data_IF_561583729373
#
_entry.id   IF_561583729373
#
_cell.length_a   1.000
_cell.length_b   1.000
_cell.length_c   1.000
_cell.angle_alpha   90.00
_cell.angle_beta   90.00
_cell.angle_gamma   90.00
#
_symmetry.space_group_name_H-M   'P 1'
#
loop_
_entity.id
_entity.type
_entity.pdbx_description
1 polymer ?
#
# COMPACT_ATOMS: atom_id res chain seq x y z
N UNK A 1 18.70 1.71 -8.84
CA UNK A 1 18.17 0.29 -9.99
C UNK A 1 17.10 1.12 -10.89
N UNK A 2 16.89 1.64 -11.51
CA UNK A 2 15.75 2.30 -12.27
C UNK A 2 14.82 1.18 -13.06
N UNK A 3 13.47 1.12 -12.85
CA UNK A 3 12.09 0.07 -12.76
C UNK A 3 12.11 -0.06 -14.47
N UNK A 4 12.13 -1.41 -15.10
CA UNK A 4 11.93 -1.29 -16.00
C UNK A 4 10.58 -1.10 -16.90
N UNK A 5 10.44 -0.97 -17.94
CA UNK A 5 9.18 -0.54 -18.65
C UNK A 5 7.95 -2.01 -18.72
N UNK A 6 8.16 -2.96 -18.42
CA UNK A 6 7.57 -4.19 -17.94
C UNK A 6 6.91 -4.20 -16.64
N UNK A 7 7.86 -3.56 -15.76
CA UNK A 7 7.50 -3.93 -14.03
C UNK A 7 6.87 -2.47 -14.04
N UNK A 8 6.75 -1.43 -14.57
CA UNK A 8 5.90 -0.28 -14.71
C UNK A 8 4.48 -0.83 -15.33
N UNK A 9 4.29 -1.43 -16.22
CA UNK A 9 3.26 -1.79 -16.97
C UNK A 9 2.16 -2.59 -15.80
N UNK A 10 3.43 -3.95 -15.20
CA UNK A 10 2.31 -4.54 -14.35
C UNK A 10 1.80 -3.80 -13.28
N UNK A 11 2.70 -3.07 -12.83
CA UNK A 11 2.07 -2.26 -11.80
C UNK A 11 0.67 -1.55 -11.80
N UNK A 12 1.03 -0.81 -12.77
CA UNK A 12 0.08 0.06 -13.36
C UNK A 12 -1.46 -0.59 -13.66
N UNK A 13 -1.30 -2.21 -13.90
CA UNK A 13 -2.92 -3.01 -14.35
C UNK A 13 -2.49 -3.58 -13.34
N UNK A 14 -2.19 -3.55 -12.07
CA UNK A 14 -2.36 -4.49 -10.50
C UNK A 14 -2.83 -3.30 -9.85
N UNK A 15 -2.73 -1.90 -9.94
CA UNK A 15 -2.76 -1.34 -8.99
C UNK A 15 -4.01 -0.71 -9.83
N UNK A 16 -4.48 -0.56 -10.91
CA UNK A 16 -6.17 -0.55 -11.60
C UNK A 16 -7.06 -1.83 -11.31
N UNK A 17 -6.66 -2.49 -11.18
CA UNK A 17 -7.45 -3.58 -11.16
C UNK A 17 -8.03 -3.81 -9.74
N UNK A 18 -6.80 -3.66 -8.95
CA UNK A 18 -6.57 -3.97 -7.45
C UNK A 18 -7.87 -2.40 -6.54
N UNK A 19 -7.23 -1.80 -6.91
CA UNK A 19 -8.68 -0.13 -6.54
C UNK A 19 -9.89 -0.89 -6.99
N UNK A 20 -10.22 -1.27 -8.40
CA UNK A 20 -11.47 -1.60 -8.01
C UNK A 20 -12.14 -2.95 -7.29
N UNK A 21 -11.34 -3.99 -7.23
CA UNK A 21 -11.37 -5.11 -6.36
C UNK A 21 -11.79 -4.07 -4.85
N UNK A 22 -10.93 -3.69 -4.45
CA UNK A 22 -11.36 -3.22 -2.97
C UNK A 22 -11.93 -2.26 -3.06
N UNK A 23 -12.64 -1.27 -3.93
CA UNK A 23 -13.46 -1.06 -3.55
C UNK A 23 -15.37 -1.46 -3.56
N UNK A 24 -14.68 -2.21 -4.53
CA UNK A 24 -16.16 -3.32 -4.69
C UNK A 24 -16.43 -4.14 -3.29
N UNK A 25 -15.63 -4.35 -2.95
CA UNK A 25 -15.37 -5.35 -1.54
C UNK A 25 -15.77 -4.38 -0.40
N UNK A 26 -15.38 -3.33 -0.34
CA UNK A 26 -15.82 -2.08 0.71
C UNK A 26 -16.99 -2.15 0.35
N UNK A 27 -18.14 -1.49 -0.49
CA UNK A 27 -19.28 -1.83 -0.93
C UNK A 27 -20.20 -2.45 -0.45
N UNK A 28 -19.84 -4.04 -0.79
CA UNK A 28 -20.23 -5.31 -0.76
C UNK A 28 -20.16 -5.75 0.94
N UNK A 29 -19.11 -5.34 1.51
CA UNK A 29 -18.88 -5.54 2.91
C UNK A 29 -19.90 -4.35 4.27
N UNK A 30 -20.73 -3.40 3.05
CA UNK A 30 -21.21 -2.38 4.04
C UNK A 30 -20.20 -1.64 4.79
N UNK A 31 -19.30 -1.24 4.83
CA UNK A 31 -18.01 -0.27 5.29
C UNK A 31 -18.33 1.34 4.99
N UNK A 32 -19.27 1.22 5.18
CA UNK A 32 -20.39 3.04 5.33
C UNK A 32 -19.51 3.66 6.09
N UNK A 33 -18.33 4.60 5.07
CA UNK A 33 -17.79 5.65 6.02
C UNK A 33 -15.99 5.74 5.73
N UNK A 34 -15.79 4.38 4.90
CA UNK A 34 -14.11 3.86 5.55
C UNK A 34 -13.68 4.26 3.67
N UNK A 35 -12.44 4.79 3.66
CA UNK A 35 -11.97 5.32 2.47
C UNK A 35 -10.81 4.36 1.84
N UNK A 36 -10.58 3.19 0.94
CA UNK A 36 -9.81 2.85 0.80
C UNK A 36 -9.33 2.79 -0.51
N UNK A 37 -7.91 2.77 -0.81
CA UNK A 37 -6.87 3.32 -1.99
C UNK A 37 -5.46 3.28 -2.40
N UNK A 38 -5.38 2.78 -3.14
CA UNK A 38 -4.24 2.15 -3.67
C UNK A 38 -3.33 3.09 -4.36
N UNK A 39 -2.39 3.73 -3.15
CA UNK A 39 -1.83 4.77 -3.62
C UNK A 39 -0.59 4.38 -4.99
N UNK A 40 0.32 3.04 -4.15
CA UNK A 40 1.63 2.82 -5.20
C UNK A 40 1.20 1.25 -5.53
N UNK A 41 2.01 1.06 -6.65
CA UNK A 41 2.53 -0.89 -6.47
C UNK A 41 3.92 -0.62 -7.01
N UNK A 42 4.80 -1.56 -6.46
CA UNK A 42 5.85 -1.82 -6.78
C UNK A 42 5.99 -3.29 -6.87
N UNK A 43 6.98 -3.69 -7.97
CA UNK A 43 7.42 -5.21 -8.67
C UNK A 43 8.71 -5.22 -8.62
N UNK A 44 9.21 -6.52 -7.94
CA UNK A 44 10.39 -6.62 -7.98
C UNK A 44 10.71 -7.23 -9.23
N UNK A 45 12.41 -6.94 -9.69
CA UNK A 45 12.59 -7.04 -10.73
C UNK A 45 12.95 -8.37 -11.81
N UNK A 46 12.38 -9.91 -10.61
CA UNK A 46 12.05 -10.88 -11.20
C UNK A 46 10.50 -11.27 -11.39
N UNK A 47 9.68 -10.26 -11.01
CA UNK A 47 8.16 -9.94 -11.07
C UNK A 47 7.01 -10.91 -10.22
N UNK A 48 8.07 -11.56 -9.22
CA UNK A 48 7.06 -11.95 -8.46
C UNK A 48 6.48 -11.93 -7.32
N UNK A 49 7.05 -10.74 -6.74
CA UNK A 49 6.34 -9.79 -6.20
C UNK A 49 5.84 -8.63 -6.27
N UNK A 50 4.93 -8.22 -6.18
CA UNK A 50 4.27 -7.36 -5.88
C UNK A 50 3.24 -6.49 -4.51
N UNK A 51 4.41 -5.53 -4.26
CA UNK A 51 3.88 -4.33 -2.89
C UNK A 51 3.12 -3.15 -3.01
N UNK A 52 1.48 -3.63 -2.67
CA UNK A 52 0.45 -2.52 -2.41
C UNK A 52 0.59 -1.77 -1.68
N UNK A 53 0.83 -0.51 -1.73
CA UNK A 53 1.14 0.20 -0.99
C UNK A 53 -0.87 1.03 -0.77
N UNK A 54 -1.84 0.98 0.56
CA UNK A 54 -2.79 1.63 0.21
C UNK A 54 -2.78 2.79 1.40
N UNK A 55 -3.96 3.50 1.17
CA UNK A 55 -4.55 4.61 1.56
C UNK A 55 -5.44 4.07 2.47
N UNK A 56 -5.77 4.09 4.01
CA UNK A 56 -7.09 3.94 4.37
C UNK A 56 -7.58 5.20 5.37
N UNK A 57 -8.36 5.81 5.13
CA UNK A 57 -9.12 6.58 5.90
C UNK A 57 -10.31 6.25 6.35
N UNK A 58 -10.77 6.90 8.14
CA UNK A 58 -9.71 7.56 8.49
C UNK A 58 -8.47 6.28 9.15
N UNK A 59 -7.43 6.59 9.44
CA UNK A 59 -6.02 6.37 10.04
C UNK A 59 -6.21 5.16 10.95
N UNK A 60 -7.12 5.63 11.89
CA UNK A 60 -7.43 4.59 13.04
C UNK A 60 -8.03 3.07 12.51
N UNK A 61 -9.14 3.07 12.23
CA UNK A 61 -8.91 1.61 11.16
C UNK A 61 -7.94 0.90 10.33
N UNK A 62 -6.80 2.06 10.01
CA UNK A 62 -6.06 1.48 8.86
C UNK A 62 -5.67 -0.06 9.19
N UNK A 63 -4.92 -0.13 10.19
CA UNK A 63 -4.20 -1.72 10.77
C UNK A 63 -5.17 -2.66 11.21
N UNK A 64 -6.33 -2.24 11.85
CA UNK A 64 -7.49 -3.70 11.50
C UNK A 64 -7.88 -4.02 10.31
N UNK A 65 -8.00 -2.89 9.14
CA UNK A 65 -8.35 -2.93 7.43
C UNK A 65 -6.94 -3.92 6.95
N UNK A 66 -6.08 -3.40 7.72
CA UNK A 66 -4.82 -4.41 6.88
C UNK A 66 -5.26 -5.88 7.35
N UNK A 67 -4.80 -5.88 8.28
CA UNK A 67 -5.10 -7.44 8.80
C UNK A 67 -6.39 -8.11 8.29
N UNK A 68 -7.43 -7.60 8.13
CA UNK A 68 -8.39 -8.24 7.14
C UNK A 68 -7.93 -8.41 5.71
N UNK A 69 -7.25 -7.57 4.80
CA UNK A 69 -6.67 -7.42 3.69
C UNK A 69 -6.26 -8.67 3.52
N UNK A 70 -5.04 -8.41 4.45
CA UNK A 70 -4.08 -9.73 4.51
C UNK A 70 -4.78 -11.06 4.78
N UNK A 71 -5.77 -10.94 5.42
CA UNK A 71 -6.28 -12.33 5.75
C UNK A 71 -7.52 -12.82 4.33
N UNK A 72 -7.61 -11.94 3.97
CA UNK A 72 -8.51 -12.01 2.38
C UNK A 72 -7.30 -12.12 1.05
N UNK A 73 -6.30 -12.14 1.32
CA UNK A 73 -4.84 -12.17 0.46
C UNK A 73 -5.41 -13.16 -0.57
N UNK A 74 -5.77 -14.30 -0.10
CA UNK A 74 -5.99 -15.50 -1.25
C UNK A 74 -6.69 -15.25 -2.33
N UNK A 75 -7.94 -15.06 -1.35
CA UNK A 75 -9.16 -14.47 -2.53
C UNK A 75 -9.09 -13.24 -3.34
N UNK A 76 -8.74 -12.14 -3.19
CA UNK A 76 -8.31 -10.85 -3.66
C UNK A 76 -7.14 -11.49 -4.82
N UNK A 77 -6.30 -12.24 -4.29
CA UNK A 77 -5.03 -13.14 -5.66
C UNK A 77 -6.34 -13.58 -6.64
N UNK A 78 -7.03 -14.80 -5.99
CA UNK A 78 -7.65 -15.61 -7.00
C UNK A 78 -8.76 -14.35 -8.38
N UNK A 79 -9.41 -13.44 -7.59
CA UNK A 79 -10.58 -12.29 -8.56
C UNK A 79 -9.25 -11.57 -9.15
N UNK A 80 -8.14 -11.32 -8.85
CA UNK A 80 -7.39 -10.42 -9.63
C UNK A 80 -6.85 -11.40 -10.94
N UNK A 81 -5.70 -12.46 -10.34
CA UNK A 81 -5.90 -13.37 -11.48
C UNK A 81 -6.49 -13.63 -12.75
N UNK A 82 -7.44 -13.82 -12.26
CA UNK A 82 -9.05 -14.05 -13.49
C UNK A 82 -9.12 -13.06 -14.40
N UNK A 83 -8.75 -11.82 -13.69
CA UNK A 83 -8.88 -10.51 -14.35
C UNK A 83 -7.67 -10.00 -15.22
N UNK A 84 -6.36 -10.29 -14.71
CA UNK A 84 -5.08 -10.16 -15.05
C UNK A 84 -4.76 -11.56 -15.99
N UNK A 85 -5.65 -12.40 -16.42
CA UNK A 85 -5.25 -14.29 -17.03
C UNK A 85 -4.59 -13.64 -18.15
N UNK A 86 -5.07 -12.39 -18.87
CA UNK A 86 -4.67 -11.98 -20.59
C UNK A 86 -3.27 -11.68 -20.83
N UNK A 87 -3.19 -10.57 -19.24
CA UNK A 87 -2.20 -9.24 -19.16
C UNK A 87 -0.92 -9.77 -18.90
N UNK A 88 -0.74 -11.21 -17.67
CA UNK A 88 0.17 -11.91 -17.25
C UNK A 88 0.15 -12.93 -16.94
N UNK A 89 0.89 -13.64 -17.17
CA UNK A 89 1.87 -15.14 -17.69
C UNK A 89 1.43 -15.45 -15.98
N UNK A 90 1.96 -14.97 -15.14
CA UNK A 90 2.39 -15.62 -13.48
C UNK A 90 1.82 -14.91 -12.98
N UNK A 91 0.68 -14.58 -11.86
CA UNK A 91 0.29 -13.63 -10.88
C UNK A 91 1.28 -13.44 -9.89
N UNK A 92 2.13 -11.99 -9.52
CA UNK A 92 2.88 -12.00 -8.28
C UNK A 92 2.10 -12.58 -7.15
N UNK A 93 2.87 -12.84 -5.89
CA UNK A 93 2.59 -12.82 -4.42
C UNK A 93 2.66 -11.00 -4.15
N UNK A 94 1.15 -10.52 -3.60
CA UNK A 94 0.67 -9.83 -3.02
C UNK A 94 1.22 -9.65 -1.38
N UNK A 95 1.73 -8.42 -1.55
CA UNK A 95 2.08 -7.85 -0.33
C UNK A 95 1.50 -6.66 0.13
N UNK A 96 0.64 -6.56 1.50
CA UNK A 96 -0.36 -5.19 1.41
C UNK A 96 0.62 -4.22 2.75
N UNK A 97 0.75 -3.08 2.77
CA UNK A 97 1.61 -2.40 3.24
C UNK A 97 0.33 -0.73 3.25
N UNK A 98 0.70 -0.07 4.65
CA UNK A 98 0.08 0.75 4.71
C UNK A 98 0.80 2.15 3.98
N UNK A 99 0.20 3.22 3.13
CA UNK A 99 0.78 4.51 2.83
C UNK A 99 1.10 5.14 3.95
N UNK A 100 2.36 5.21 4.87
CA UNK A 100 2.53 6.01 5.88
C UNK A 100 3.53 7.65 5.57
N UNK A 101 3.50 7.37 4.11
CA UNK A 101 4.35 8.34 3.63
C UNK A 101 4.65 9.96 3.77
N UNK A 102 2.93 10.50 4.01
CA UNK A 102 2.35 11.40 3.86
C UNK A 102 2.12 12.25 5.66
N UNK A 103 2.19 10.90 6.75
CA UNK A 103 2.78 11.52 8.06
C UNK A 103 4.07 11.37 8.17
N UNK A 104 4.89 10.32 7.66
CA UNK A 104 6.23 11.09 7.84
C UNK A 104 6.91 12.32 6.94
N UNK A 105 6.58 12.91 5.43
CA UNK A 105 7.20 13.91 5.17
C UNK A 105 6.18 15.20 6.38
N UNK A 106 5.31 14.84 6.85
CA UNK A 106 4.80 15.81 7.51
C UNK A 106 5.57 16.41 9.02
N UNK A 107 5.92 15.35 9.66
CA UNK A 107 7.00 15.03 10.24
C UNK A 107 8.19 15.69 10.58
N UNK A 108 8.70 15.13 9.02
CA UNK A 108 10.32 16.33 8.77
C UNK A 108 9.54 17.82 8.43
N UNK A 109 8.92 18.25 7.95
CA UNK A 109 8.52 19.47 7.61
C UNK A 109 8.51 20.59 8.80
N UNK A 110 7.83 19.71 9.63
CA UNK A 110 7.91 19.94 11.41
C UNK A 110 9.31 20.42 11.82
N UNK A 111 10.15 19.56 11.58
CA UNK A 111 11.20 19.50 12.02
C UNK A 111 12.12 20.38 11.32
N UNK A 112 11.67 21.04 10.33
CA UNK A 112 12.36 21.38 9.30
C UNK A 112 12.22 22.81 9.66
N UNK A 113 11.01 23.25 9.75
CA UNK A 113 10.74 24.73 10.43
C UNK A 113 10.67 25.22 11.57
N UNK A 114 11.50 23.85 12.54
CA UNK A 114 12.07 24.43 13.81
C UNK A 114 11.49 24.06 14.89
N UNK A 115 10.15 23.69 15.25
CA UNK A 115 8.98 23.80 15.65
C UNK A 115 9.42 22.48 16.81
N UNK A 116 10.24 21.67 16.18
CA UNK A 116 10.69 20.43 16.82
C UNK A 116 12.17 20.05 16.29
N UNK A 117 13.30 20.84 16.97
CA UNK A 117 14.77 20.25 16.64
C UNK A 117 14.76 19.31 17.30
N UNK A 118 15.51 17.91 16.40
CA UNK A 118 15.63 16.90 16.94
C UNK A 118 17.29 16.86 17.36
N UNK A 119 17.91 17.79 17.04
CA UNK A 119 19.80 18.37 17.25
C UNK A 119 19.26 18.38 18.89
N UNK A 120 18.12 19.32 19.31
CA UNK A 120 18.20 19.98 20.88
C UNK A 120 17.41 18.88 21.32
N UNK A 121 16.33 18.08 21.54
CA UNK A 121 15.94 17.16 22.27
C UNK A 121 16.12 15.81 21.26
N UNK A 122 16.60 15.20 21.62
CA UNK A 122 16.83 13.63 20.89
C UNK A 122 15.62 12.68 22.11
N UNK A 123 14.57 13.26 22.15
CA UNK A 123 13.35 12.33 22.29
C UNK A 123 12.08 12.58 21.31
N UNK A 124 12.40 13.41 20.69
CA UNK A 124 11.43 13.60 19.31
C UNK A 124 12.01 12.31 18.32
N UNK A 125 13.21 12.11 18.16
CA UNK A 125 13.17 10.65 17.23
C UNK A 125 12.71 9.72 17.43
N UNK A 126 12.01 9.35 16.56
CA UNK A 126 11.34 7.75 16.35
C UNK A 126 12.04 6.77 16.21
N UNK A 127 12.15 5.94 17.09
CA UNK A 127 12.59 4.48 17.57
C UNK A 127 12.86 3.64 16.19
N UNK A 128 13.60 3.74 15.78
CA UNK A 128 14.33 2.89 14.92
C UNK A 128 13.43 1.31 14.89
N UNK A 129 13.08 1.57 13.73
CA UNK A 129 12.04 -0.02 13.14
C UNK A 129 13.00 -0.57 13.91
N UNK A 130 13.04 -2.16 14.67
CA UNK A 130 14.28 -3.12 14.68
C UNK A 130 14.12 -4.17 13.28
N UNK A 131 15.08 -4.33 12.85
CA UNK A 131 14.68 -5.36 11.48
C UNK A 131 13.73 -6.95 12.04
#
# INVERSE_FOLDING_TARGET
MEETQRQKKIAGVIQKDMADVLQRAATDGGLKGLLISVSKVTVTTDLSIAKVYLSIFPEDRAKEMLEGIQSNQPLIKHELAKRTRNQLRRMPQLLFFIDDTLAYLDGIDRSLKGENNPIKDPSLLEKRKKA
#
